data_IF_337331066057
#
_entry.id   IF_337331066057
#
_cell.length_a   1.000
_cell.length_b   1.000
_cell.length_c   1.000
_cell.angle_alpha   90.00
_cell.angle_beta   90.00
_cell.angle_gamma   90.00
#
_symmetry.space_group_name_H-M   'P 1'
#
loop_
_entity.id
_entity.type
_entity.pdbx_description
1 polymer ?
#
# COMPACT_ATOMS: atom_id res chain seq x y z
N UNK A 1 7.56 -13.83 -8.05
CA UNK A 1 8.72 -12.78 -8.18
C UNK A 1 9.55 -12.22 -7.32
N UNK A 2 10.74 -12.77 -7.28
CA UNK A 2 11.38 -12.49 -6.68
C UNK A 2 12.09 -10.71 -6.47
N UNK A 3 12.45 -10.19 -5.22
CA UNK A 3 13.20 -8.56 -5.24
C UNK A 3 14.50 -9.01 -4.68
N UNK A 4 15.45 -9.00 -4.90
CA UNK A 4 16.53 -8.94 -4.09
C UNK A 4 17.10 -7.17 -3.89
N UNK A 5 16.59 -6.75 -2.93
CA UNK A 5 17.19 -5.30 -2.46
C UNK A 5 18.39 -5.05 -1.74
N UNK A 6 19.18 -4.34 -2.78
CA UNK A 6 20.52 -4.14 -2.33
C UNK A 6 20.50 -3.07 -0.55
N UNK A 7 21.31 -3.94 0.15
CA UNK A 7 21.55 -3.78 1.59
C UNK A 7 23.06 -2.65 1.71
N UNK A 8 23.56 -1.50 2.17
CA UNK A 8 24.40 -1.08 2.53
C UNK A 8 25.78 -1.77 2.98
N UNK A 9 25.19 -2.84 4.01
CA UNK A 9 26.18 -3.45 4.93
C UNK A 9 25.88 -5.09 4.76
N UNK A 10 24.86 -5.50 4.39
CA UNK A 10 24.32 -7.16 4.26
C UNK A 10 23.95 -7.55 3.03
N UNK A 11 24.18 -8.84 2.99
CA UNK A 11 23.70 -9.31 1.42
C UNK A 11 22.27 -8.82 1.25
N UNK A 12 22.15 -9.21 0.10
CA UNK A 12 21.09 -8.67 -0.19
C UNK A 12 19.54 -8.62 0.31
N UNK A 13 18.19 -8.35 0.79
CA UNK A 13 17.48 -8.92 1.10
C UNK A 13 16.37 -9.39 0.04
N UNK A 14 15.93 -10.62 0.23
CA UNK A 14 15.14 -11.51 -0.57
C UNK A 14 13.77 -11.17 -0.18
N UNK A 15 12.84 -10.80 -0.86
CA UNK A 15 11.03 -10.47 -0.38
C UNK A 15 10.85 -11.86 -1.66
N UNK A 16 9.84 -12.30 -1.78
CA UNK A 16 8.53 -12.48 -2.24
C UNK A 16 7.73 -11.93 -2.60
N UNK A 17 7.52 -11.63 -3.75
CA UNK A 17 6.53 -10.72 -4.74
C UNK A 17 5.39 -11.42 -5.56
N UNK A 18 4.54 -11.36 -4.87
CA UNK A 18 3.00 -11.63 -5.27
C UNK A 18 1.80 -10.52 -5.80
N UNK A 19 0.70 -11.08 -6.00
CA UNK A 19 0.05 -9.71 -6.05
C UNK A 19 -0.53 -9.13 -5.48
N UNK A 20 -0.38 -9.82 -4.03
CA UNK A 20 -0.80 -9.08 -2.06
C UNK A 20 0.49 -9.67 -2.10
N UNK A 21 1.39 -8.71 -1.89
CA UNK A 21 2.70 -9.38 -1.11
C UNK A 21 2.45 -8.16 0.85
N UNK A 22 2.73 -9.01 1.82
CA UNK A 22 3.04 -8.54 3.12
C UNK A 22 4.40 -8.85 3.54
N UNK A 23 4.80 -7.79 4.25
CA UNK A 23 5.69 -7.49 5.05
C UNK A 23 5.64 -7.63 6.58
N UNK A 24 6.02 -8.34 7.55
CA UNK A 24 5.56 -8.15 8.90
C UNK A 24 7.05 -8.98 9.52
N UNK A 25 7.25 -9.25 11.10
CA UNK A 25 8.26 -8.72 11.32
C UNK A 25 8.79 -7.80 12.62
N UNK A 26 10.03 -8.16 13.79
CA UNK A 26 9.78 -7.32 14.54
C UNK A 26 10.99 -6.04 14.22
N UNK A 27 11.91 -6.12 12.64
CA UNK A 27 13.01 -5.51 12.55
C UNK A 27 12.17 -4.25 11.93
N UNK A 28 12.01 -3.41 13.00
CA UNK A 28 11.22 -2.06 12.20
C UNK A 28 12.28 -1.22 11.45
N UNK A 29 13.23 -1.06 11.91
CA UNK A 29 14.48 -0.51 10.92
C UNK A 29 14.75 -1.40 9.41
N UNK A 30 14.90 -2.32 9.17
CA UNK A 30 14.71 -2.84 8.18
C UNK A 30 13.79 -2.65 7.31
N UNK A 31 12.72 -2.82 8.28
CA UNK A 31 10.98 -2.77 7.60
C UNK A 31 11.18 -1.61 7.01
N UNK A 32 11.73 -0.64 8.01
CA UNK A 32 11.34 1.19 7.68
C UNK A 32 12.66 1.12 6.21
N UNK A 33 13.85 0.11 6.08
CA UNK A 33 15.03 0.65 5.02
C UNK A 33 14.24 -0.24 3.67
N UNK A 34 13.60 -1.25 4.00
CA UNK A 34 13.00 -1.91 2.76
C UNK A 34 11.71 -0.64 2.15
N UNK A 35 10.76 -0.15 2.94
CA UNK A 35 9.65 0.82 2.49
C UNK A 35 10.87 1.77 2.10
N UNK A 36 11.48 2.59 2.27
CA UNK A 36 12.00 3.42 1.46
C UNK A 36 13.04 3.46 0.13
N UNK A 37 13.34 2.33 0.12
CA UNK A 37 14.12 1.39 -0.76
C UNK A 37 13.33 1.84 -2.47
N UNK A 38 12.28 0.99 -1.37
CA UNK A 38 10.83 1.03 -2.51
C UNK A 38 10.47 1.79 -3.22
N UNK A 39 10.31 3.25 -2.16
CA UNK A 39 9.61 4.36 -2.34
C UNK A 39 10.93 5.31 -2.96
N UNK A 40 12.12 5.04 -3.12
CA UNK A 40 13.10 5.92 -3.95
C UNK A 40 13.13 5.35 -5.52
N UNK A 41 13.47 4.24 -5.57
CA UNK A 41 13.59 3.46 -6.06
C UNK A 41 12.45 3.63 -7.70
N UNK A 42 11.40 2.95 -7.26
CA UNK A 42 10.31 2.91 -8.36
C UNK A 42 9.44 4.42 -8.40
N UNK A 43 9.59 4.84 -7.02
CA UNK A 43 9.21 6.65 -7.07
C UNK A 43 10.37 7.70 -8.02
N UNK A 44 10.82 7.41 -8.49
CA UNK A 44 11.69 8.30 -9.15
C UNK A 44 12.65 9.11 -8.49
N UNK A 45 13.11 8.79 -7.26
CA UNK A 45 14.08 9.67 -6.48
C UNK A 45 15.12 10.09 -6.90
N UNK A 46 14.96 11.08 -8.06
CA UNK A 46 16.66 11.85 -8.11
C UNK A 46 17.81 12.22 -6.65
N UNK A 47 18.50 11.14 -7.25
CA UNK A 47 19.45 11.03 -5.72
C UNK A 47 20.25 12.21 -5.44
N UNK A 48 20.78 12.52 -4.14
CA UNK A 48 21.99 13.37 -3.61
C UNK A 48 23.35 12.54 -3.51
N UNK A 49 24.01 13.64 -3.39
CA UNK A 49 25.46 12.81 -2.93
C UNK A 49 25.22 11.96 -1.29
N UNK A 50 24.72 12.59 -0.53
CA UNK A 50 24.02 12.38 1.04
C UNK A 50 23.33 10.88 0.85
N UNK A 51 22.32 10.92 -0.13
CA UNK A 51 21.58 9.65 -0.47
C UNK A 51 22.27 8.46 -0.77
N UNK A 52 23.14 8.60 -1.63
CA UNK A 52 24.00 7.55 -2.37
C UNK A 52 25.31 7.38 -1.35
N UNK A 53 25.60 8.23 -0.19
CA UNK A 53 26.59 7.63 0.29
C UNK A 53 26.72 6.77 1.32
N UNK A 54 25.27 5.92 1.45
CA UNK A 54 25.78 4.56 2.44
C UNK A 54 25.86 3.66 0.98
N UNK A 55 25.73 3.55 0.15
CA UNK A 55 26.27 2.98 -1.47
C UNK A 55 27.35 2.99 -2.22
N UNK A 56 28.29 4.06 -1.23
CA UNK A 56 29.41 4.12 -2.19
C UNK A 56 29.63 5.45 -2.92
N UNK A 57 28.40 5.96 -3.32
CA UNK A 57 28.14 6.88 -4.18
C UNK A 57 27.70 6.20 -5.85
N UNK A 58 26.96 5.24 -5.57
CA UNK A 58 26.49 4.21 -6.64
C UNK A 58 24.89 4.39 -6.59
N UNK A 59 23.90 4.08 -7.14
CA UNK A 59 23.02 4.29 -7.34
C UNK A 59 22.53 2.85 -6.76
N UNK A 60 21.74 2.47 -5.95
CA UNK A 60 20.87 1.05 -5.42
C UNK A 60 20.35 0.56 -5.96
N UNK A 61 20.03 -1.07 -6.45
CA UNK A 61 19.58 -1.38 -7.48
C UNK A 61 18.52 -2.77 -6.76
N UNK A 62 17.47 -2.83 -7.45
CA UNK A 62 16.81 -4.29 -6.89
C UNK A 62 16.62 -5.00 -7.99
N UNK A 63 17.53 -6.61 -7.65
CA UNK A 63 17.40 -8.07 -8.64
C UNK A 63 16.47 -8.85 -8.51
N UNK A 64 16.27 -9.29 -10.00
CA UNK A 64 14.91 -10.20 -9.99
C UNK A 64 15.45 -11.67 -9.84
N UNK A 65 15.10 -13.00 -9.80
CA UNK A 65 14.78 -14.25 -9.42
C UNK A 65 16.47 -14.67 -10.30
N UNK A 66 16.37 -13.61 -12.37
CA UNK A 66 17.92 -14.27 -12.64
C UNK A 66 19.07 -13.24 -12.51
N UNK A 67 19.03 -12.50 -11.52
CA UNK A 67 19.76 -11.55 -11.43
C UNK A 67 20.19 -10.71 -11.98
N UNK A 68 18.92 -9.66 -13.22
CA UNK A 68 19.27 -8.62 -13.59
C UNK A 68 18.47 -7.65 -12.75
N UNK A 69 18.86 -6.62 -13.38
CA UNK A 69 18.22 -4.94 -12.47
C UNK A 69 16.89 -5.24 -13.34
N UNK A 70 15.88 -5.43 -12.01
CA UNK A 70 14.31 -4.50 -12.20
C UNK A 70 14.46 -3.15 -12.34
N UNK A 71 13.97 -3.28 -13.77
CA UNK A 71 14.03 -1.27 -13.83
C UNK A 71 13.17 -0.32 -13.09
N UNK A 72 13.57 0.93 -12.88
CA UNK A 72 13.08 1.91 -12.33
C UNK A 72 11.66 2.28 -12.50
N UNK A 73 11.37 1.87 -13.86
CA UNK A 73 10.44 2.64 -14.27
C UNK A 73 9.41 1.01 -15.07
N UNK A 74 9.61 0.09 -14.35
CA UNK A 74 8.69 -0.99 -14.53
C UNK A 74 7.14 -0.85 -13.77
N UNK A 75 6.83 -0.05 -13.03
CA UNK A 75 5.62 0.39 -12.71
C UNK A 75 5.03 1.15 -12.22
N UNK A 76 3.96 1.95 -12.53
CA UNK A 76 3.42 3.31 -11.82
C UNK A 76 3.44 2.81 -10.70
N UNK A 77 4.54 4.12 -9.70
CA UNK A 77 4.46 3.41 -7.95
C UNK A 77 3.20 4.61 -7.51
N UNK A 78 2.77 4.44 -6.40
CA UNK A 78 1.88 4.67 -5.69
C UNK A 78 2.03 4.28 -4.11
N UNK A 79 2.56 5.17 -3.25
CA UNK A 79 3.01 5.06 -2.18
C UNK A 79 1.46 6.13 -1.17
N UNK A 80 1.02 5.34 -0.27
CA UNK A 80 0.36 5.46 0.58
C UNK A 80 0.79 5.16 2.03
N UNK A 81 0.95 6.21 2.87
CA UNK A 81 1.49 6.26 4.52
C UNK A 81 0.50 6.80 5.33
N UNK A 82 -0.41 7.27 4.40
CA UNK A 82 -1.42 8.13 5.32
C UNK A 82 -2.49 8.86 4.56
N UNK A 83 -3.36 8.62 5.24
CA UNK A 83 -4.55 9.41 4.80
C UNK A 83 -4.47 11.41 3.68
N UNK A 84 -3.20 11.61 3.99
CA UNK A 84 -2.86 12.45 3.02
C UNK A 84 -2.50 11.84 1.47
N UNK A 85 -1.51 11.45 1.77
CA UNK A 85 -1.20 10.56 0.47
C UNK A 85 -2.91 10.00 -0.48
N UNK A 86 -3.33 9.31 0.16
CA UNK A 86 -4.77 9.07 -0.71
C UNK A 86 -5.58 10.18 -0.83
N UNK A 87 -5.22 11.98 -0.43
CA UNK A 87 -6.01 12.34 -0.67
C UNK A 87 -5.11 13.24 -1.88
N UNK A 88 -3.66 13.27 -1.80
CA UNK A 88 -2.74 14.02 -2.94
C UNK A 88 -3.22 13.06 -4.02
N UNK A 89 -3.68 11.53 -4.20
CA UNK A 89 -3.83 10.75 -5.55
C UNK A 89 -5.40 10.76 -5.78
N UNK A 90 -6.35 11.45 -5.27
CA UNK A 90 -7.43 11.99 -5.31
C UNK A 90 -7.53 13.09 -6.11
N UNK A 91 -6.83 14.08 -6.02
CA UNK A 91 -6.43 15.33 -6.91
C UNK A 91 -5.86 15.63 -7.64
N UNK A 92 -7.12 16.20 -8.95
CA UNK A 92 -6.46 16.40 -10.08
C UNK A 92 -5.37 17.28 -10.16
N UNK A 93 -3.65 16.48 -9.99
CA UNK A 93 -2.96 16.44 -10.41
C UNK A 93 -2.03 15.94 -11.10
N UNK A 94 -1.60 16.04 -12.18
CA UNK A 94 -0.76 15.38 -12.83
C UNK A 94 0.40 14.39 -12.06
N UNK A 95 0.07 13.14 -12.30
CA UNK A 95 0.70 11.76 -11.95
C UNK A 95 -0.11 11.29 -10.62
N UNK A 96 -1.39 11.74 -10.52
CA UNK A 96 -2.08 11.37 -9.61
C UNK A 96 -3.08 9.74 -10.40
N UNK A 97 -3.75 9.43 -9.23
CA UNK A 97 -4.80 8.54 -10.18
C UNK A 97 -5.60 8.94 -10.58
N UNK A 98 -6.34 10.16 -9.75
CA UNK A 98 -7.45 11.01 -10.32
C UNK A 98 -7.48 11.93 -11.71
N UNK A 99 -6.49 12.14 -11.63
CA UNK A 99 -5.51 12.68 -13.24
C UNK A 99 -5.90 11.51 -14.27
N UNK A 100 -4.88 10.35 -14.05
CA UNK A 100 -4.61 9.64 -14.60
C UNK A 100 -6.57 9.09 -15.16
N UNK A 101 -7.05 8.83 -14.41
CA UNK A 101 -8.62 8.77 -14.69
C UNK A 101 -9.72 9.64 -15.36
N UNK A 102 -9.31 11.23 -14.82
CA UNK A 102 -10.03 12.00 -15.01
C UNK A 102 -9.57 12.41 -16.49
N UNK A 103 -8.49 12.22 -16.81
CA UNK A 103 -8.33 12.74 -18.48
C UNK A 103 -8.54 12.01 -19.49
N UNK A 104 -9.02 10.73 -19.12
CA UNK A 104 -9.38 9.81 -20.10
C UNK A 104 -11.56 10.48 -20.26
N UNK A 105 -12.08 10.98 -19.19
CA UNK A 105 -13.35 10.92 -19.20
C UNK A 105 -13.65 12.57 -20.47
N UNK A 106 -12.30 13.67 -19.36
CA UNK A 106 -12.28 15.27 -19.94
C UNK A 106 -12.33 15.14 -21.55
N UNK A 107 -11.97 14.37 -21.86
CA UNK A 107 -11.67 14.32 -23.52
C UNK A 107 -12.32 13.92 -24.23
N UNK A 108 -13.57 13.64 -23.47
CA UNK A 108 -14.81 13.24 -24.20
C UNK A 108 -15.44 14.38 -25.29
N UNK A 109 -16.31 14.34 -26.50
CA UNK A 109 -16.74 15.20 -27.89
C UNK A 109 -18.06 16.25 -26.85
N UNK A 110 -18.56 16.10 -25.78
CA UNK A 110 -19.33 16.39 -24.91
C UNK A 110 -19.00 17.23 -24.11
N UNK A 111 -17.34 17.09 -23.86
CA UNK A 111 -16.79 18.28 -22.74
C UNK A 111 -15.85 19.38 -23.53
N UNK A 112 -15.31 18.49 -24.87
CA UNK A 112 -14.62 19.95 -25.57
C UNK A 112 -15.61 20.66 -26.34
N UNK A 113 -16.80 20.28 -27.11
CA UNK A 113 -17.74 21.31 -27.34
C UNK A 113 -18.04 22.23 -26.59
N UNK A 114 -18.19 21.79 -24.77
CA UNK A 114 -19.03 23.13 -24.26
C UNK A 114 -17.50 24.32 -24.04
N UNK A 115 -16.03 23.49 -23.89
CA UNK A 115 -15.16 24.15 -24.11
C UNK A 115 -14.94 25.06 -24.98
N UNK A 116 -15.13 24.57 -26.39
CA UNK A 116 -15.51 26.16 -27.93
C UNK A 116 -16.31 27.00 -27.21
N UNK A 117 -17.43 26.65 -26.96
CA UNK A 117 -18.16 27.57 -26.79
C UNK A 117 -17.88 28.51 -25.18
N UNK A 118 -17.01 27.94 -24.46
CA UNK A 118 -16.34 29.43 -23.40
C UNK A 118 -15.61 30.32 -24.20
N UNK A 119 -14.49 29.46 -25.02
CA UNK A 119 -13.92 30.29 -25.61
C UNK A 119 -14.14 31.23 -26.84
N UNK A 120 -15.19 30.84 -27.19
CA UNK A 120 -15.90 31.48 -28.58
C UNK A 120 -16.70 33.20 -27.34
N UNK A 121 -17.10 33.01 -26.32
CA UNK A 121 -17.39 33.77 -25.22
C UNK A 121 -16.10 35.30 -24.85
N UNK A 122 -14.84 34.19 -24.69
CA UNK A 122 -13.34 34.83 -24.75
C UNK A 122 -13.47 35.60 -25.68
N UNK A 123 -13.79 35.48 -26.64
CA UNK A 123 -13.36 35.65 -27.98
C UNK A 123 -14.11 37.53 -27.83
N UNK A 124 -15.55 37.19 -28.11
CA UNK A 124 -16.39 38.27 -27.41
C UNK A 124 -16.09 39.11 -26.21
N UNK A 125 -15.98 39.16 -25.06
CA UNK A 125 -15.11 39.88 -24.62
C UNK A 125 -13.73 40.69 -24.54
N UNK A 126 -12.43 39.58 -25.24
CA UNK A 126 -11.22 40.40 -25.65
C UNK A 126 -12.03 41.66 -27.26
N UNK A 127 -12.91 41.59 -28.04
CA UNK A 127 -13.73 42.23 -29.12
C UNK A 127 -14.47 43.87 -27.99
N UNK A 128 -15.08 43.45 -26.86
CA UNK A 128 -15.42 44.51 -26.23
C UNK A 128 -14.69 45.39 -25.47
N UNK A 129 -13.56 44.71 -25.25
CA UNK A 129 -12.23 45.20 -24.11
C UNK A 129 -11.55 46.49 -25.26
N UNK A 130 -10.93 45.80 -26.36
CA UNK A 130 -10.35 46.42 -27.76
C UNK A 130 -11.36 47.77 -28.12
N UNK A 131 -12.62 47.45 -28.35
CA UNK A 131 -13.44 48.59 -28.78
C UNK A 131 -13.14 49.82 -27.63
N UNK A 132 -12.96 49.18 -26.14
CA UNK A 132 -13.29 50.55 -25.26
C UNK A 132 -11.79 50.65 -24.44
N UNK A 133 -10.68 50.13 -25.25
CA UNK A 133 -9.02 50.68 -25.33
C UNK A 133 -8.75 51.73 -26.22
N UNK A 134 -8.36 52.60 -26.15
CA UNK A 134 -8.51 53.86 -27.12
C UNK A 134 -6.44 54.31 -26.79
N UNK A 135 -5.58 53.10 -27.21
CA UNK A 135 -4.68 53.75 -26.41
C UNK A 135 -3.54 53.26 -28.28
N UNK A 136 -3.88 54.68 -28.83
CA UNK A 136 -2.94 54.88 -29.84
C UNK A 136 -1.74 55.57 -30.00
N UNK A 137 -0.30 55.31 -30.62
CA UNK A 137 0.38 56.48 -30.50
C UNK A 137 1.18 55.99 -32.13
N UNK A 138 1.17 57.20 -33.40
CA UNK A 138 1.25 57.02 -33.71
C UNK A 138 1.13 55.72 -34.91
N UNK A 139 1.94 54.58 -35.30
CA UNK A 139 1.52 53.48 -35.82
C UNK A 139 1.71 52.04 -35.19
N UNK A 140 1.42 52.57 -33.70
CA UNK A 140 1.68 51.69 -32.58
C UNK A 140 0.39 51.98 -31.83
N UNK A 141 -0.72 50.58 -31.76
CA UNK A 141 -1.71 50.46 -31.26
C UNK A 141 -1.41 49.58 -29.79
N UNK A 142 -2.19 49.68 -29.27
CA UNK A 142 -2.05 48.67 -27.99
C UNK A 142 -3.64 47.72 -27.77
N UNK A 143 -3.22 46.46 -28.17
CA UNK A 143 -4.37 46.03 -27.67
C UNK A 143 -4.32 44.73 -26.97
N UNK A 144 -5.84 43.91 -26.78
CA UNK A 144 -5.59 42.58 -25.72
C UNK A 144 -5.64 41.45 -26.93
N UNK A 145 -4.78 40.41 -26.67
CA UNK A 145 -4.99 39.14 -27.47
C UNK A 145 -5.99 38.02 -26.34
N UNK A 146 -6.90 37.58 -26.21
CA UNK A 146 -7.03 36.38 -25.54
C UNK A 146 -5.89 35.49 -25.85
N UNK A 147 -5.83 34.43 -24.96
CA UNK A 147 -5.30 33.15 -24.95
C UNK A 147 -6.28 31.75 -24.99
N UNK A 148 -6.31 30.43 -25.53
CA UNK A 148 -7.52 29.74 -25.44
C UNK A 148 -7.46 29.10 -24.13
N UNK A 149 -8.73 29.06 -23.63
CA UNK A 149 -8.38 28.29 -22.01
C UNK A 149 -8.67 27.06 -22.78
N UNK A 150 -7.90 25.69 -22.10
CA UNK A 150 -7.86 24.42 -21.89
C UNK A 150 -8.57 23.85 -21.00
N UNK A 151 -8.75 22.68 -21.10
CA UNK A 151 -9.28 21.85 -19.88
C UNK A 151 -8.55 21.68 -18.96
N UNK A 152 -6.83 20.81 -19.11
CA UNK A 152 -6.28 21.34 -18.29
C UNK A 152 -6.51 22.63 -17.09
N UNK A 153 -6.03 24.12 -18.07
CA UNK A 153 -6.28 25.20 -16.88
C UNK A 153 -7.18 25.38 -16.05
N UNK A 154 -8.71 24.74 -16.90
CA UNK A 154 -10.38 24.77 -15.85
C UNK A 154 -9.92 23.83 -14.59
N UNK A 155 -9.96 22.97 -15.06
CA UNK A 155 -9.87 21.60 -14.14
C UNK A 155 -9.13 21.84 -13.01
N UNK A 156 -7.72 22.26 -12.85
CA UNK A 156 -6.55 23.19 -12.11
C UNK A 156 -7.15 23.50 -11.63
N UNK A 157 -7.62 25.27 -11.79
CA UNK A 157 -7.45 26.64 -10.94
C UNK A 157 -9.03 26.75 -11.24
N UNK A 158 -10.16 25.84 -11.55
CA UNK A 158 -11.77 26.41 -11.13
C UNK A 158 -12.38 25.16 -10.72
N UNK A 159 -11.62 23.90 -10.86
CA UNK A 159 -12.22 22.80 -9.88
C UNK A 159 -11.49 22.14 -8.96
N UNK A 160 -12.16 21.75 -7.79
CA UNK A 160 -11.65 21.23 -6.65
C UNK A 160 -12.40 19.78 -6.48
N UNK A 161 -12.14 18.87 -6.04
CA UNK A 161 -12.55 17.40 -5.66
C UNK A 161 -13.51 17.81 -4.19
N UNK A 162 -15.15 17.57 -4.06
CA UNK A 162 -15.42 17.84 -3.25
C UNK A 162 -16.48 16.59 -2.47
N UNK A 163 -16.22 16.44 -1.45
CA UNK A 163 -16.55 15.06 -0.85
C UNK A 163 -18.38 15.50 -0.41
N UNK A 164 -19.34 14.65 -0.10
CA UNK A 164 -20.51 15.59 0.10
C UNK A 164 -21.22 14.32 0.48
N UNK A 165 -22.03 14.39 1.88
CA UNK A 165 -23.27 13.49 1.99
C UNK A 165 -24.14 14.23 2.40
N UNK A 166 -25.22 13.79 1.82
CA UNK A 166 -27.01 14.64 1.33
C UNK A 166 -26.73 16.18 0.49
N UNK A 167 -25.79 16.05 0.05
CA UNK A 167 -25.69 17.04 -1.18
C UNK A 167 -25.40 18.60 0.01
N UNK A 168 -24.12 18.02 1.13
CA UNK A 168 -23.38 18.93 1.67
C UNK A 168 -22.28 18.47 1.38
N UNK A 169 -21.14 19.33 1.37
CA UNK A 169 -19.76 19.07 1.08
C UNK A 169 -19.66 19.44 2.54
N UNK A 170 -17.95 18.27 2.82
CA UNK A 170 -17.44 18.10 3.90
C UNK A 170 -15.96 18.31 3.14
N UNK A 171 -14.66 18.64 4.65
CA UNK A 171 -14.00 18.09 4.01
C UNK A 171 -13.33 16.69 4.19
N UNK A 172 -12.36 16.19 3.17
CA UNK A 172 -11.69 14.97 3.27
C UNK A 172 -11.41 14.36 4.57
N UNK A 173 -11.06 15.12 5.19
CA UNK A 173 -10.62 15.09 6.91
C UNK A 173 -11.93 14.35 7.80
N UNK A 174 -13.50 14.61 7.70
CA UNK A 174 -14.46 14.32 8.03
C UNK A 174 -15.00 13.21 7.22
N UNK A 175 -14.40 12.82 6.24
CA UNK A 175 -14.87 11.33 5.41
C UNK A 175 -14.79 10.08 6.62
N UNK A 176 -15.09 9.34 6.66
CA UNK A 176 -15.25 7.90 7.20
C UNK A 176 -13.72 7.44 7.01
N UNK A 177 -12.58 6.78 7.76
CA UNK A 177 -11.52 6.49 6.77
C UNK A 177 -11.70 4.93 5.90
N UNK A 178 -13.08 4.08 6.31
CA UNK A 178 -13.53 3.10 5.72
C UNK A 178 -13.63 3.27 4.21
N UNK A 179 -14.58 4.77 3.98
CA UNK A 179 -14.98 5.57 2.76
C UNK A 179 -13.99 6.22 1.54
N UNK A 180 -12.79 6.54 2.55
CA UNK A 180 -11.44 7.23 1.93
C UNK A 180 -10.63 6.14 1.21
N UNK A 181 -10.66 4.94 1.42
CA UNK A 181 -10.09 3.62 1.30
C UNK A 181 -10.79 3.34 -0.35
N UNK A 182 -12.27 3.09 0.23
CA UNK A 182 -13.57 3.00 -0.48
C UNK A 182 -13.07 3.65 -2.06
N UNK A 183 -13.09 4.75 -1.95
CA UNK A 183 -13.51 5.81 -3.10
C UNK A 183 -11.43 5.92 -4.10
N UNK A 184 -10.83 5.51 -3.09
CA UNK A 184 -9.64 5.05 -3.53
C UNK A 184 -9.50 4.41 -4.17
N UNK A 185 -9.86 2.57 -3.72
CA UNK A 185 -10.43 1.47 -4.67
C UNK A 185 -11.22 2.00 -5.80
N UNK A 186 -12.05 2.51 -5.74
CA UNK A 186 -12.87 2.36 -6.77
C UNK A 186 -12.54 3.15 -7.81
N UNK A 187 -11.84 4.58 -7.65
CA UNK A 187 -11.13 5.02 -8.64
C UNK A 187 -10.19 4.42 -9.13
N UNK A 188 -9.10 3.70 -8.63
CA UNK A 188 -8.40 2.62 -8.87
C UNK A 188 -8.70 1.81 -10.01
N UNK A 189 -9.89 1.14 -9.77
CA UNK A 189 -10.64 -0.02 -10.34
C UNK A 189 -11.30 0.89 -12.25
N UNK A 190 -11.51 1.85 -12.12
CA UNK A 190 -11.37 2.70 -13.27
C UNK A 190 -10.47 3.20 -14.11
N UNK A 191 -9.57 3.09 -13.14
CA UNK A 191 -8.41 3.62 -14.28
C UNK A 191 -7.91 2.25 -14.31
N UNK A 192 -7.64 1.30 -13.95
CA UNK A 192 -6.73 0.23 -14.47
C UNK A 192 -7.63 -0.46 -15.54
N UNK A 193 -9.24 -0.73 -15.38
CA UNK A 193 -10.11 -1.08 -16.43
C UNK A 193 -9.76 -0.24 -17.86
N UNK A 194 -9.04 0.87 -18.15
CA UNK A 194 -8.25 1.39 -19.14
C UNK A 194 -6.68 1.29 -19.44
N UNK A 195 -6.34 0.59 -18.84
CA UNK A 195 -4.57 0.16 -18.89
C UNK A 195 -4.24 -0.72 -18.67
N UNK A 196 -3.29 -0.69 -19.33
CA UNK A 196 -2.29 -2.35 -18.94
C UNK A 196 -0.96 -2.23 -18.43
N UNK A 197 -0.51 -0.85 -18.24
CA UNK A 197 0.44 -0.81 -17.41
C UNK A 197 0.40 -1.33 -15.74
N UNK A 198 1.52 -1.39 -15.38
CA UNK A 198 2.06 -2.32 -14.09
C UNK A 198 2.05 -1.39 -13.40
N UNK A 199 1.21 -1.23 -12.31
CA UNK A 199 0.99 -0.93 -10.89
C UNK A 199 1.87 -1.53 -9.79
N UNK A 200 2.32 -0.86 -9.12
CA UNK A 200 3.11 -0.95 -7.49
C UNK A 200 2.37 -0.20 -6.34
N UNK A 201 1.36 -0.56 -5.68
CA UNK A 201 0.71 -0.09 -4.48
C UNK A 201 1.29 -0.50 -3.31
N UNK A 202 2.17 0.38 -2.12
CA UNK A 202 2.61 0.05 -1.24
C UNK A 202 1.85 1.09 0.02
N UNK A 203 1.20 -0.27 0.47
CA UNK A 203 0.28 0.87 2.03
C UNK A 203 0.81 0.15 3.05
N UNK A 204 1.47 1.63 3.63
CA UNK A 204 1.91 1.62 4.78
C UNK A 204 1.55 1.92 6.16
N UNK A 205 0.89 0.98 7.38
CA UNK A 205 0.32 2.15 8.32
C UNK A 205 -0.93 2.08 8.35
N UNK A 206 -1.65 1.90 7.65
CA UNK A 206 -3.68 2.12 6.93
C UNK A 206 -4.34 1.29 8.16
N UNK A 207 -3.81 0.49 8.46
CA UNK A 207 -4.49 -0.46 9.62
C UNK A 207 -4.74 0.12 11.00
N UNK A 208 -3.72 0.62 11.46
CA UNK A 208 -3.44 2.21 12.46
C UNK A 208 -4.72 3.13 12.39
N UNK A 209 -5.28 3.33 11.37
CA UNK A 209 -6.41 4.35 11.40
C UNK A 209 -8.09 3.93 11.00
N UNK A 210 -7.63 2.55 11.12
CA UNK A 210 -9.10 1.83 10.71
C UNK A 210 -9.49 0.34 11.79
N UNK A 211 -10.62 -0.10 12.02
CA UNK A 211 -10.89 -1.71 13.06
C UNK A 211 -10.40 -2.69 12.46
N UNK A 212 -10.04 -3.57 12.74
CA UNK A 212 -9.97 -5.19 11.92
C UNK A 212 -10.91 -5.77 11.17
N UNK A 213 -12.07 -5.28 11.59
CA UNK A 213 -13.32 -5.97 10.79
C UNK A 213 -13.15 -4.92 9.43
N UNK A 214 -13.01 -3.14 9.61
CA UNK A 214 -13.05 -2.43 8.51
C UNK A 214 -11.57 -3.07 7.46
N UNK A 215 -10.60 -3.34 8.19
CA UNK A 215 -9.42 -3.86 7.30
C UNK A 215 -10.00 -5.20 6.84
N UNK A 216 -10.54 -6.35 7.16
CA UNK A 216 -10.97 -7.17 6.03
C UNK A 216 -11.59 -6.72 5.24
N UNK A 217 -12.92 -6.12 5.30
CA UNK A 217 -13.28 -5.77 4.21
C UNK A 217 -12.63 -5.13 3.14
N UNK A 218 -11.92 -4.02 3.82
CA UNK A 218 -10.60 -3.43 2.65
C UNK A 218 -9.93 -4.55 2.17
N UNK A 219 -9.13 -5.51 2.94
CA UNK A 219 -8.40 -6.57 2.33
C UNK A 219 -8.82 -7.57 1.17
N UNK A 220 -10.39 -7.64 1.13
CA UNK A 220 -11.08 -8.94 0.10
C UNK A 220 -11.57 -7.61 -0.76
N UNK A 221 -10.97 -6.20 -0.65
CA UNK A 221 -11.27 -5.63 -2.15
C UNK A 221 -10.49 -5.43 -2.96
N UNK A 222 -9.13 -5.10 -2.55
CA UNK A 222 -8.07 -5.23 -3.18
C UNK A 222 -7.25 -6.39 -3.53
N UNK A 223 -7.65 -7.85 -2.71
CA UNK A 223 -7.57 -8.92 -3.23
C UNK A 223 -8.86 -9.45 -4.82
N UNK A 224 -10.02 -8.71 -4.77
CA UNK A 224 -10.79 -8.79 -5.53
C UNK A 224 -10.32 -7.94 -6.96
N UNK A 225 -9.47 -6.81 -6.66
CA UNK A 225 -9.00 -6.12 -7.62
C UNK A 225 -7.52 -6.69 -8.29
N UNK A 226 -6.66 -7.46 -7.24
CA UNK A 226 -5.52 -7.86 -8.07
C UNK A 226 -6.12 -9.32 -8.96
N UNK A 227 -6.95 -9.88 -8.45
CA UNK A 227 -7.62 -10.86 -9.10
C UNK A 227 -7.95 -10.45 -10.63
N UNK A 228 -8.71 -9.21 -10.52
CA UNK A 228 -9.71 -8.80 -11.50
C UNK A 228 -7.93 -8.15 -12.51
N UNK A 229 -6.90 -8.01 -12.20
CA UNK A 229 -5.76 -7.46 -12.93
C UNK A 229 -5.09 -7.35 -12.81
N UNK A 230 -4.04 -8.46 -13.73
CA UNK A 230 -2.58 -8.83 -13.26
C UNK A 230 -1.65 -8.16 -13.15
N UNK A 231 -1.72 -7.06 -13.89
CA UNK A 231 -0.94 -6.09 -13.76
C UNK A 231 -0.80 -5.05 -12.20
N UNK A 232 -1.35 -5.73 -11.37
CA UNK A 232 -1.45 -4.85 -10.16
C UNK A 232 -0.96 -5.28 -9.17
N UNK A 233 0.14 -5.21 -8.50
CA UNK A 233 0.60 -5.31 -7.28
C UNK A 233 0.26 -4.78 -6.57
N UNK A 234 0.59 -5.45 -4.79
CA UNK A 234 0.07 -4.74 -3.45
C UNK A 234 1.90 -4.97 -2.53
N UNK A 235 2.01 -4.01 -2.10
CA UNK A 235 2.70 -4.07 -0.65
C UNK A 235 2.33 -3.92 0.31
N UNK A 236 1.73 -4.31 1.48
CA UNK A 236 1.09 -3.99 2.30
C UNK A 236 2.61 -4.42 3.96
N UNK A 237 2.70 -3.44 4.85
CA UNK A 237 3.40 -3.27 5.62
C UNK A 237 2.35 -3.48 6.94
N UNK A 238 1.95 -4.28 7.17
CA UNK A 238 0.95 -4.69 8.58
C UNK A 238 1.50 -4.59 9.86
N UNK A 239 0.76 -4.01 10.87
CA UNK A 239 1.04 -3.74 12.24
C UNK A 239 0.81 -5.48 12.95
N UNK A 240 1.70 -5.25 13.67
CA UNK A 240 1.72 -7.18 14.34
C UNK A 240 0.90 -8.10 14.86
N UNK A 241 -0.47 -7.44 15.21
CA UNK A 241 -1.68 -7.69 15.43
C UNK A 241 -3.13 -7.73 14.79
N UNK A 242 -3.35 -8.67 14.53
CA UNK A 242 -5.05 -8.33 13.68
C UNK A 242 -5.23 -7.87 12.47
N UNK A 243 -3.78 -7.14 11.97
CA UNK A 243 -3.85 -6.94 10.47
C UNK A 243 -2.98 -8.16 9.11
N UNK A 244 -2.41 -8.56 9.63
CA UNK A 244 -1.78 -9.71 8.95
C UNK A 244 -2.42 -10.77 8.36
N UNK A 245 -2.76 -10.77 7.12
CA UNK A 245 -4.36 -11.94 6.74
C UNK A 245 -3.28 -13.18 5.80
N UNK A 246 -3.58 -14.57 5.89
CA UNK A 246 -3.22 -15.55 5.93
C UNK A 246 -4.45 -16.57 4.79
N UNK A 247 -3.82 -16.62 3.62
CA UNK A 247 -4.80 -17.23 3.04
C UNK A 247 -3.79 -17.92 1.94
N UNK A 248 -4.61 -19.36 1.15
CA UNK A 248 -3.97 -20.13 0.24
C UNK A 248 -3.17 -19.41 -1.01
N UNK A 249 -3.52 -17.77 -1.51
CA UNK A 249 -3.19 -17.58 -2.21
C UNK A 249 -1.96 -16.98 -1.84
N UNK A 250 -1.56 -15.52 -1.10
CA UNK A 250 -1.25 -14.98 -0.41
C UNK A 250 -0.02 -15.09 0.73
N UNK A 251 -0.57 -16.39 1.35
CA UNK A 251 1.06 -17.03 2.24
C UNK A 251 2.11 -17.14 1.71
N UNK A 252 2.26 -17.37 0.27
CA UNK A 252 3.85 -17.41 -0.06
C UNK A 252 4.46 -15.92 -0.27
N UNK A 253 3.99 -14.53 -0.13
CA UNK A 253 3.99 -13.72 0.09
C UNK A 253 3.95 -13.05 0.84
N UNK A 254 3.87 -13.32 2.01
CA UNK A 254 4.20 -13.03 3.75
C UNK A 254 5.53 -13.44 3.94
N UNK A 255 5.92 -12.02 3.98
CA UNK A 255 7.75 -12.28 4.08
C UNK A 255 7.94 -11.29 5.99
N UNK A 256 8.78 -11.97 6.68
CA UNK A 256 9.33 -11.77 7.55
C UNK A 256 10.63 -11.10 8.10
N UNK A 257 10.19 -9.65 7.91
CA UNK A 257 11.69 -9.07 8.07
C UNK A 257 11.92 -9.20 10.01
N UNK A 258 12.74 -9.78 10.22
CA UNK A 258 13.47 -9.90 12.32
C UNK A 258 14.60 -10.27 11.76
N UNK A 259 15.48 -11.13 13.33
CA UNK A 259 16.69 -11.23 12.81
C UNK A 259 17.46 -12.01 11.82
N UNK A 260 15.86 -12.99 11.26
CA UNK A 260 16.75 -13.34 9.32
C UNK A 260 15.24 -12.74 8.80
N UNK A 261 14.97 -13.02 7.80
CA UNK A 261 14.92 -12.56 6.70
C UNK A 261 14.07 -14.10 5.99
N UNK A 262 12.71 -13.98 6.09
CA UNK A 262 12.35 -15.44 5.84
C UNK A 262 10.76 -15.14 4.42
N UNK A 263 10.00 -15.74 4.27
CA UNK A 263 9.19 -16.03 3.32
C UNK A 263 7.85 -17.03 4.09
N UNK A 264 7.06 -16.99 4.16
CA UNK A 264 5.63 -17.97 4.99
C UNK A 264 5.93 -19.00 3.57
N UNK A 265 5.52 -20.20 3.71
CA UNK A 265 4.92 -21.32 2.84
C UNK A 265 3.92 -21.43 2.67
N UNK A 266 3.22 -22.70 1.58
CA UNK A 266 1.88 -23.12 1.10
C UNK A 266 1.28 -23.48 2.67
N UNK A 267 0.28 -22.85 3.05
CA UNK A 267 -0.66 -23.48 4.41
C UNK A 267 -0.87 -24.46 4.32
N UNK A 268 -1.58 -25.59 3.70
CA UNK A 268 -1.48 -26.37 3.53
C UNK A 268 -0.33 -27.68 4.14
N UNK A 269 1.27 -26.98 3.46
CA UNK A 269 2.24 -27.83 4.22
C UNK A 269 2.69 -27.20 5.01
N UNK A 270 2.70 -26.04 5.67
CA UNK A 270 2.61 -25.78 6.88
C UNK A 270 2.18 -26.45 8.19
N UNK A 271 0.79 -26.27 7.70
CA UNK A 271 0.16 -27.05 8.60
C UNK A 271 0.42 -29.39 9.07
N UNK A 272 0.60 -29.20 7.90
CA UNK A 272 1.02 -30.89 7.71
C UNK A 272 2.59 -30.61 8.40
N UNK A 273 3.29 -29.98 8.18
CA UNK A 273 4.55 -30.01 8.92
C UNK A 273 5.09 -29.27 10.25
N UNK A 274 3.76 -28.43 10.98
CA UNK A 274 3.50 -28.69 12.15
C UNK A 274 2.82 -29.51 13.21
N UNK A 275 1.71 -30.31 12.31
CA UNK A 275 1.17 -30.89 13.20
C UNK A 275 2.01 -32.38 13.59
N UNK A 276 3.53 -32.75 12.42
CA UNK A 276 4.40 -33.76 12.87
C UNK A 276 5.44 -33.43 14.45
N UNK A 277 5.06 -32.37 14.66
CA UNK A 277 5.84 -32.14 16.20
C UNK A 277 5.06 -31.73 16.81
N UNK A 278 3.38 -31.32 16.99
CA UNK A 278 2.61 -30.70 17.88
C UNK A 278 2.40 -31.63 18.89
N UNK A 279 2.27 -31.33 20.18
CA UNK A 279 2.64 -32.32 21.72
C UNK A 279 0.91 -33.57 21.81
N UNK A 280 -0.17 -32.79 20.98
CA UNK A 280 -1.39 -33.37 21.39
C UNK A 280 -1.69 -34.38 19.74
N UNK A 281 -2.39 -35.39 20.26
CA UNK A 281 -2.94 -35.91 18.89
C UNK A 281 -4.50 -34.92 18.46
N UNK A 282 -5.06 -34.31 19.52
CA UNK A 282 -6.16 -33.67 18.97
C UNK A 282 -5.33 -32.24 18.68
N UNK A 283 -4.92 -32.28 16.56
CA UNK A 283 -4.82 -31.09 16.45
C UNK A 283 -5.34 -29.97 16.56
N UNK A 284 -5.28 -28.45 16.45
CA UNK A 284 -5.82 -27.21 15.64
C UNK A 284 -6.64 -27.59 14.62
N UNK A 285 -7.89 -27.30 14.48
CA UNK A 285 -8.57 -27.34 12.87
C UNK A 285 -7.63 -26.35 11.90
N UNK A 286 -7.59 -26.54 10.26
CA UNK A 286 -6.92 -25.91 9.35
C UNK A 286 -7.26 -24.37 10.04
N UNK A 287 -8.59 -24.15 10.00
CA UNK A 287 -8.64 -22.50 10.24
C UNK A 287 -8.30 -22.01 11.80
N UNK A 288 -8.20 -23.07 12.65
CA UNK A 288 -7.49 -22.82 13.56
C UNK A 288 -6.07 -22.56 13.83
N UNK A 289 -5.21 -23.21 12.88
CA UNK A 289 -4.39 -23.22 12.65
C UNK A 289 -3.88 -21.79 11.64
N UNK A 290 -4.47 -21.38 10.85
CA UNK A 290 -4.23 -21.06 9.84
C UNK A 290 -4.80 -19.01 10.71
N UNK A 291 -5.70 -19.02 11.79
CA UNK A 291 -5.50 -17.74 12.88
C UNK A 291 -4.60 -17.86 14.03
N UNK A 292 -3.92 -18.60 13.91
CA UNK A 292 -2.35 -18.83 14.82
C UNK A 292 -0.88 -18.45 13.74
N UNK A 293 -1.52 -18.68 12.62
CA UNK A 293 -0.71 -18.32 11.90
C UNK A 293 -0.54 -16.82 11.95
N UNK A 294 -1.77 -16.08 11.40
CA UNK A 294 -2.12 -14.64 11.36
C UNK A 294 -1.35 -14.03 12.54
N UNK A 295 -1.81 -14.61 13.71
CA UNK A 295 -1.21 -13.65 14.92
C UNK A 295 0.65 -14.83 15.33
N UNK A 296 1.11 -15.35 14.95
CA UNK A 296 2.56 -15.76 15.61
C UNK A 296 3.22 -15.18 14.24
N UNK A 297 3.40 -15.28 13.56
CA UNK A 297 3.62 -14.62 12.27
C UNK A 297 4.67 -13.58 12.13
N UNK A 298 3.97 -12.51 13.02
CA UNK A 298 4.86 -10.89 13.17
C UNK A 298 5.73 -11.07 14.46
N UNK A 299 6.08 -12.25 14.92
CA UNK A 299 6.74 -13.24 16.30
C UNK A 299 7.74 -14.01 15.87
N UNK A 300 7.15 -14.62 14.58
CA UNK A 300 8.76 -15.69 14.38
C UNK A 300 10.41 -14.66 13.78
N UNK A 301 11.01 -15.52 13.92
CA UNK A 301 13.13 -15.58 13.74
C UNK A 301 13.48 -14.21 14.38
N UNK A 302 12.50 -13.51 16.10
CA UNK A 302 13.04 -12.94 16.90
C UNK A 302 13.38 -13.26 17.40
N UNK A 303 15.51 -12.85 18.64
CA UNK A 303 15.01 -13.24 19.82
C UNK A 303 14.64 -12.17 20.39
N UNK A 304 13.39 -12.79 21.32
CA UNK A 304 12.52 -11.10 22.32
C UNK A 304 13.38 -11.39 23.24
N UNK A 305 13.58 -10.45 23.52
CA UNK A 305 13.85 -9.83 25.13
C UNK A 305 12.93 -10.06 26.30
N UNK A 306 11.66 -9.37 25.85
CA UNK A 306 10.07 -10.09 26.81
C UNK A 306 9.53 -10.79 25.72
N UNK A 307 8.90 -12.07 26.55
CA UNK A 307 8.21 -13.08 25.80
C UNK A 307 6.70 -12.39 25.59
N UNK A 308 6.13 -12.69 24.60
CA UNK A 308 5.03 -12.10 24.34
C UNK A 308 4.38 -12.89 24.59
N UNK A 309 2.53 -11.83 25.16
CA UNK A 309 1.68 -12.62 25.86
C UNK A 309 0.68 -13.02 24.27
N UNK A 310 0.44 -15.03 24.48
CA UNK A 310 0.14 -15.55 23.63
C UNK A 310 -0.78 -16.70 23.99
N UNK A 311 -1.83 -17.18 23.16
CA UNK A 311 -2.52 -18.17 23.94
C UNK A 311 -1.52 -19.19 24.32
N UNK A 312 -1.80 -20.21 24.75
CA UNK A 312 -0.79 -21.91 24.75
C UNK A 312 -0.72 -21.91 23.35
N UNK A 313 -1.64 -22.63 22.25
CA UNK A 313 -2.02 -23.18 21.42
C UNK A 313 -0.74 -22.28 20.62
N UNK A 314 -0.95 -20.95 20.85
CA UNK A 314 -0.24 -20.12 19.60
C UNK A 314 1.61 -19.66 20.02
N UNK A 315 1.56 -20.03 21.30
CA UNK A 315 2.81 -20.20 22.06
C UNK A 315 3.48 -21.90 21.50
N UNK A 316 3.04 -22.79 21.14
CA UNK A 316 3.36 -23.95 20.78
C UNK A 316 3.25 -23.98 19.22
N UNK A 317 2.56 -23.26 18.65
CA UNK A 317 2.79 -23.29 16.76
C UNK A 317 4.02 -22.14 16.86
N UNK A 318 4.40 -21.40 17.56
CA UNK A 318 5.42 -20.26 17.08
C UNK A 318 7.16 -21.35 17.64
N UNK A 319 6.78 -21.58 18.67
CA UNK A 319 8.05 -22.47 18.81
C UNK A 319 8.35 -24.09 17.69
N UNK A 320 7.34 -24.24 17.91
CA UNK A 320 7.34 -25.23 16.14
C UNK A 320 7.95 -24.82 14.50
N UNK A 321 7.44 -23.28 14.81
CA UNK A 321 7.58 -22.84 13.08
C UNK A 321 9.19 -21.83 13.48
N UNK A 322 9.18 -21.55 14.44
CA UNK A 322 11.16 -21.29 14.97
C UNK A 322 12.10 -22.34 14.09
N UNK A 323 11.53 -23.94 14.98
CA UNK A 323 12.39 -24.83 15.25
C UNK A 323 12.50 -25.68 13.58
N UNK A 324 11.18 -25.15 12.77
CA UNK A 324 11.29 -25.47 11.31
C UNK A 324 12.09 -24.32 10.15
N UNK A 325 11.97 -23.24 10.53
CA UNK A 325 12.70 -21.96 10.02
C UNK A 325 14.26 -22.64 10.71
N UNK A 326 14.92 -23.36 11.44
CA UNK A 326 15.86 -23.57 11.91
C UNK A 326 16.57 -22.40 13.14
N UNK A 327 15.72 -21.47 13.78
CA UNK A 327 15.67 -20.59 14.32
C UNK A 327 15.86 -20.72 16.04
N UNK A 328 16.30 -20.25 16.34
CA UNK A 328 16.88 -21.20 18.21
C UNK A 328 15.90 -20.11 19.08
N UNK A 329 15.05 -19.73 19.41
CA UNK A 329 14.54 -19.05 19.59
C UNK A 329 12.94 -19.70 20.28
N UNK A 330 12.59 -20.18 21.92
CA UNK A 330 11.87 -20.86 21.71
C UNK A 330 11.19 -19.88 23.69
N UNK A 331 9.67 -19.85 23.12
CA UNK A 331 8.97 -19.19 24.07
C UNK A 331 8.97 -20.53 25.04
N UNK A 332 8.60 -19.64 26.45
CA UNK A 332 9.49 -20.60 27.77
C UNK A 332 7.71 -20.65 28.21
N UNK A 333 7.14 -21.55 29.00
CA UNK A 333 6.14 -21.81 30.03
C UNK A 333 6.46 -21.08 30.84
N UNK A 334 5.64 -20.10 31.32
CA UNK A 334 5.34 -19.18 32.66
C UNK A 334 4.27 -20.12 33.06
N UNK A 335 5.01 -20.85 34.00
CA UNK A 335 3.68 -21.77 35.41
C UNK A 335 3.14 -21.45 36.21
N UNK A 336 1.68 -21.20 36.47
CA UNK A 336 1.47 -20.37 37.63
C UNK A 336 0.34 -21.19 38.62
N UNK A 337 0.83 -21.04 39.59
CA UNK A 337 -0.08 -22.07 40.43
C UNK A 337 -1.25 -21.86 40.66
N UNK A 338 -2.12 -20.75 40.28
CA UNK A 338 -3.71 -20.37 40.20
C UNK A 338 -4.34 -20.92 39.32
N UNK A 339 -3.38 -20.87 37.60
CA UNK A 339 -3.81 -21.44 36.56
C UNK A 339 -5.11 -21.93 36.50
N UNK A 340 -5.47 -23.07 36.71
CA UNK A 340 -7.12 -23.85 37.44
C UNK A 340 -8.03 -22.80 37.66
N UNK A 341 -7.64 -22.20 38.64
CA UNK A 341 -8.84 -21.26 39.67
C UNK A 341 -8.65 -19.77 37.93
N UNK A 342 -7.68 -19.43 37.40
CA UNK A 342 -7.94 -18.52 36.27
C UNK A 342 -8.74 -19.18 35.22
N UNK A 343 -8.74 -20.35 34.98
CA UNK A 343 -9.31 -20.95 33.76
C UNK A 343 -11.00 -20.64 34.33
N UNK A 344 -11.25 -21.53 35.56
CA UNK A 344 -12.43 -21.61 35.98
C UNK A 344 -13.05 -20.25 35.89
N UNK A 345 -12.66 -19.23 36.27
CA UNK A 345 -12.88 -17.38 36.41
C UNK A 345 -13.78 -17.43 35.00
N UNK A 346 -12.86 -17.83 33.36
CA UNK A 346 -13.08 -17.36 32.29
C UNK A 346 -14.45 -18.11 31.99
N UNK A 347 -14.33 -19.33 32.25
CA UNK A 347 -15.21 -20.24 32.13
C UNK A 347 -17.02 -19.47 32.86
N UNK A 348 -16.70 -18.69 33.94
CA UNK A 348 -17.79 -18.41 34.54
C UNK A 348 -18.87 -17.10 33.87
N UNK A 349 -18.08 -16.35 33.02
CA UNK A 349 -18.28 -15.46 31.97
C UNK A 349 -18.77 -15.42 30.65
N UNK A 350 -18.95 -16.71 30.47
CA UNK A 350 -19.08 -17.51 29.43
C UNK A 350 -20.42 -18.27 29.41
#
# INVERSE_FOLDING_TARGET
>A
MKFFVQHPYKERIELNIGAITQIVGQNKELKYYIWQILSWYFGGKKYSSEDLSIFDYEEPTILDESGEIVKRSSYHYIDISSFKDLLEQMEYKKGTLAYGYLSKIVNQVDIVAHLEKINEQVELIEGAMNQHINLNSGKVEYHLENRPLTLDQLLSKNFSPFFAIENKNLSFEWVANTDKLSLFLEMLDRLLSQTREKYLIVLNTIDSFVSEESYDSFYKKIGQLAQKYPNLNFILFPSDQGYLKIDEESSRFVNILSDQVEHLYDVEFMYERVKKHYPSNNFPTREGFRMSLETVTPYLLTKMTRQPSLSLVDSVILNILNQLFHFNYCIRYSQTPDEELLHRYLKSKN
#
